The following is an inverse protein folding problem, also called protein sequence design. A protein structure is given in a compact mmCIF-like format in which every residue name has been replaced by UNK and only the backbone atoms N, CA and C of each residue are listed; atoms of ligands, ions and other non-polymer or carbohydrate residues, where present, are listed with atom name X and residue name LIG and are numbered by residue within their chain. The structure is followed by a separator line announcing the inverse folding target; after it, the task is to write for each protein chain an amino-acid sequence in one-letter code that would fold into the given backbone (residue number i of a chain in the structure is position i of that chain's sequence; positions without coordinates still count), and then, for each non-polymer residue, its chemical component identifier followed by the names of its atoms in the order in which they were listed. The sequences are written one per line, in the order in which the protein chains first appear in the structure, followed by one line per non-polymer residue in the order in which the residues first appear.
data_IF_027281981569
#
_entry.id   IF_027281981569
#
_cell.length_a   1.000
_cell.length_b   1.000
_cell.length_c   1.000
_cell.angle_alpha   90.00
_cell.angle_beta   90.00
_cell.angle_gamma   90.00
#
_symmetry.space_group_name_H-M   'P 1'
#
loop_
_entity.id
_entity.type
_entity.pdbx_description
1 polymer ?
#
# COMPACT_ATOMS: atom_id res chain seq x y z
N UNK A 1 -3.86 -27.08 -10.20
CA UNK A 1 -5.31 -26.29 -10.42
C UNK A 1 -5.04 -24.63 -10.44
N UNK A 2 -5.95 -24.43 -11.63
CA UNK A 2 -5.79 -22.95 -11.75
C UNK A 2 -5.30 -22.22 -10.55
N UNK A 3 -4.85 -21.14 -10.06
CA UNK A 3 -4.66 -20.46 -9.27
C UNK A 3 -4.59 -19.20 -9.79
N UNK A 4 -5.92 -18.37 -8.96
CA UNK A 4 -6.53 -16.93 -8.93
C UNK A 4 -5.30 -16.01 -8.80
N UNK A 5 -4.59 -14.78 -9.47
CA UNK A 5 -3.75 -13.96 -8.79
C UNK A 5 -4.55 -12.62 -9.15
N UNK A 6 -3.87 -11.36 -8.44
CA UNK A 6 -4.44 -9.91 -8.71
C UNK A 6 -3.54 -9.74 -9.87
N UNK A 7 -3.72 -9.63 -10.52
CA UNK A 7 -3.13 -8.73 -11.98
C UNK A 7 -2.66 -7.20 -11.71
N UNK A 8 -3.30 -6.60 -11.84
CA UNK A 8 -3.77 -5.26 -11.65
C UNK A 8 -4.69 -4.76 -10.72
N UNK A 9 -4.40 -3.74 -9.59
CA UNK A 9 -5.32 -2.69 -9.09
C UNK A 9 -5.04 -1.36 -9.87
N UNK A 10 -6.53 -0.71 -10.12
CA UNK A 10 -6.82 0.48 -10.50
C UNK A 10 -7.41 1.61 -9.23
N UNK A 11 -6.70 2.46 -9.20
CA UNK A 11 -7.34 2.79 -8.12
C UNK A 11 -7.60 4.04 -8.46
N UNK A 12 -8.63 5.35 -8.20
CA UNK A 12 -9.27 6.57 -8.19
C UNK A 12 -7.62 7.34 -7.09
N UNK A 13 -7.39 8.42 -7.46
CA UNK A 13 -6.78 9.49 -6.14
C UNK A 13 -7.36 10.98 -6.97
N UNK A 14 -7.27 11.83 -5.78
CA UNK A 14 -7.43 13.32 -6.33
C UNK A 14 -5.97 13.57 -7.22
N UNK A 15 -6.66 14.01 -8.40
CA UNK A 15 -5.28 14.43 -9.51
C UNK A 15 -3.81 15.14 -9.10
N UNK A 16 -4.28 15.90 -7.70
CA UNK A 16 -2.92 16.93 -7.03
C UNK A 16 -2.37 15.75 -6.16
N UNK A 17 -2.42 14.72 -5.59
CA UNK A 17 -2.03 13.33 -5.15
C UNK A 17 -1.60 12.37 -5.89
N UNK A 18 -1.26 12.60 -7.31
CA UNK A 18 -0.80 11.60 -8.72
C UNK A 18 0.89 11.56 -8.29
N UNK A 19 1.37 12.49 -8.69
CA UNK A 19 2.56 12.65 -8.32
C UNK A 19 3.21 11.76 -7.00
N UNK A 20 2.77 12.60 -5.81
CA UNK A 20 2.80 12.46 -4.39
C UNK A 20 2.66 10.75 -4.11
N UNK A 21 1.70 9.95 -4.85
CA UNK A 21 1.52 8.36 -4.66
C UNK A 21 2.65 8.22 -5.18
N UNK A 22 2.95 8.55 -6.46
CA UNK A 22 4.34 7.76 -7.26
C UNK A 22 5.50 8.12 -6.66
N UNK A 23 5.87 9.28 -5.89
CA UNK A 23 7.20 9.35 -5.02
C UNK A 23 6.93 8.65 -3.52
N UNK A 24 5.53 8.55 -3.40
CA UNK A 24 5.63 7.77 -1.69
C UNK A 24 6.07 6.36 -2.07
N UNK A 25 5.13 5.51 -3.14
CA UNK A 25 5.23 3.79 -3.34
C UNK A 25 7.06 4.24 -4.08
N UNK A 26 7.41 5.02 -4.96
CA UNK A 26 8.55 4.39 -5.73
C UNK A 26 9.71 4.61 -5.00
N UNK A 27 9.75 6.23 -4.33
CA UNK A 27 10.88 6.47 -3.67
C UNK A 27 10.79 6.70 -2.11
N UNK A 28 9.95 6.81 -1.39
CA UNK A 28 10.20 6.13 0.08
C UNK A 28 9.96 4.79 0.59
N UNK A 29 8.82 3.90 -0.17
CA UNK A 29 8.74 2.67 -0.16
C UNK A 29 9.61 1.71 -1.07
N UNK A 30 10.39 2.01 -1.83
CA UNK A 30 11.07 1.30 -3.00
C UNK A 30 10.60 0.59 -3.74
N UNK A 31 9.57 0.97 -4.24
CA UNK A 31 8.72 -0.59 -5.19
C UNK A 31 9.25 0.26 -6.65
N UNK A 32 9.35 -0.42 -7.59
CA UNK A 32 9.45 -0.60 -9.22
C UNK A 32 8.48 0.22 -9.75
N UNK A 33 8.99 1.38 -10.39
CA UNK A 33 7.48 2.05 -11.37
C UNK A 33 7.68 1.47 -12.35
N UNK A 34 6.42 1.07 -12.95
CA UNK A 34 6.28 0.60 -14.38
C UNK A 34 6.58 1.23 -15.32
N UNK A 35 7.38 0.55 -16.22
CA UNK A 35 7.73 1.45 -17.74
C UNK A 35 6.15 2.53 -18.19
N UNK A 36 6.38 3.67 -18.84
CA UNK A 36 5.37 4.34 -19.33
C UNK A 36 4.49 4.98 -18.34
N UNK A 37 5.19 5.25 -17.19
CA UNK A 37 4.27 6.82 -16.71
C UNK A 37 4.69 6.51 -14.93
N UNK A 38 4.69 7.52 -14.08
CA UNK A 38 4.47 7.61 -12.88
C UNK A 38 3.44 7.49 -12.33
N UNK A 39 2.15 6.65 -12.62
CA UNK A 39 1.14 6.34 -12.36
C UNK A 39 1.12 4.90 -11.80
N UNK A 40 2.03 4.12 -11.91
CA UNK A 40 2.27 2.98 -11.68
C UNK A 40 3.43 2.52 -10.70
N UNK A 41 3.57 1.22 -10.27
CA UNK A 41 4.36 0.62 -9.75
C UNK A 41 4.06 -1.09 -9.34
N UNK A 42 5.22 -1.77 -9.25
CA UNK A 42 5.20 -3.24 -8.98
C UNK A 42 5.07 -3.62 -7.69
N UNK A 43 4.42 -4.43 -7.39
CA UNK A 43 4.24 -5.55 -5.91
C UNK A 43 4.24 -6.88 -6.18
N UNK A 44 5.56 -7.28 -6.14
CA UNK A 44 5.34 -8.21 -6.29
C UNK A 44 5.34 -8.88 -7.93
N UNK A 45 3.87 -9.68 -7.91
CA UNK A 45 3.42 -10.08 -9.33
C UNK A 45 2.54 -9.12 -10.21
N UNK A 46 1.88 -8.01 -9.06
CA UNK A 46 0.75 -7.37 -9.61
C UNK A 46 1.52 -5.86 -9.61
N UNK A 47 0.36 -5.15 -10.49
CA UNK A 47 0.46 -3.85 -10.52
C UNK A 47 -0.43 -2.81 -9.84
N UNK A 48 -0.03 -1.47 -8.91
CA UNK A 48 -0.68 -1.10 -8.80
C UNK A 48 -0.79 0.16 -9.31
N UNK A 49 -1.74 0.91 -9.90
CA UNK A 49 -2.13 1.86 -10.62
C UNK A 49 -3.13 2.77 -9.99
N UNK A 50 -2.63 4.06 -10.56
CA UNK A 50 -3.55 5.29 -10.41
C UNK A 50 -4.00 5.97 -11.50
N UNK A 51 -5.29 6.47 -11.06
CA UNK A 51 -5.68 7.16 -12.19
C UNK A 51 -6.50 8.95 -11.18
N UNK A 52 -6.81 9.80 -11.96
CA UNK A 52 -7.19 10.86 -11.67
C UNK A 52 -8.62 10.71 -11.49
N UNK A 53 -9.17 10.98 -9.93
CA UNK A 53 -10.56 11.28 -10.21
C UNK A 53 -11.17 12.17 -10.97
N UNK A 54 -12.62 12.02 -11.44
CA UNK A 54 -13.05 12.91 -12.65
C UNK A 54 -14.06 13.68 -11.48
N UNK A 55 -13.75 13.64 -10.52
CA UNK A 55 -14.80 15.23 -9.54
C UNK A 55 -14.52 15.39 -8.57
N UNK A 56 -15.52 15.66 -7.19
CA UNK A 56 -14.80 15.84 -5.83
C UNK A 56 -15.40 14.47 -5.08
N UNK A 57 -15.26 13.40 -5.86
CA UNK A 57 -15.69 12.12 -4.33
C UNK A 57 -14.07 11.71 -3.75
N UNK A 58 -13.89 11.89 -2.83
CA UNK A 58 -12.99 11.11 -1.94
C UNK A 58 -12.80 9.74 -2.30
N UNK A 59 -11.81 9.65 -2.57
CA UNK A 59 -11.36 8.05 -3.06
C UNK A 59 -10.81 7.66 -2.07
N UNK A 60 -10.97 6.45 -1.30
CA UNK A 60 -10.67 6.08 0.01
C UNK A 60 -10.91 4.53 -0.47
N UNK A 61 -9.78 3.85 -0.12
CA UNK A 61 -9.21 2.15 -0.11
C UNK A 61 -8.60 1.75 0.88
N UNK A 62 -8.73 0.46 1.34
CA UNK A 62 -8.03 -0.21 2.35
C UNK A 62 -7.53 -1.14 1.34
N UNK A 63 -6.09 -1.67 1.55
CA UNK A 63 -5.55 -2.68 0.78
C UNK A 63 -4.42 -3.20 1.53
N UNK A 64 -3.88 -4.51 1.43
CA UNK A 64 -2.76 -5.19 2.15
C UNK A 64 -1.77 -5.42 1.05
N UNK A 65 -0.22 -4.71 0.99
CA UNK A 65 0.85 -5.21 0.47
C UNK A 65 1.44 -6.87 0.92
N UNK A 66 1.84 -7.79 0.69
CA UNK A 66 1.82 -8.97 1.64
C UNK A 66 3.31 -9.02 1.86
N UNK A 67 3.66 -9.28 3.11
CA UNK A 67 5.05 -9.66 3.49
C UNK A 67 5.08 -10.84 3.49
N UNK A 68 6.65 -11.57 3.31
CA UNK A 68 6.56 -12.70 4.40
C UNK A 68 6.35 -12.50 5.81
N UNK A 69 5.80 -13.58 5.99
CA UNK A 69 5.61 -13.67 7.60
C UNK A 69 6.74 -13.64 8.86
N UNK A 70 8.00 -14.34 8.02
CA UNK A 70 9.19 -14.12 9.03
C UNK A 70 9.88 -12.82 8.95
N UNK A 71 9.63 -11.98 8.03
CA UNK A 71 9.94 -10.85 7.89
C UNK A 71 9.22 -9.47 8.44
N UNK A 72 7.96 -9.82 9.25
CA UNK A 72 6.96 -9.07 9.44
C UNK A 72 8.09 -8.22 10.52
N UNK A 73 8.61 -8.02 11.27
CA UNK A 73 9.06 -7.53 12.40
C UNK A 73 10.02 -6.58 11.66
N UNK A 74 11.07 -7.05 10.46
CA UNK A 74 12.22 -6.15 9.78
C UNK A 74 11.09 -5.25 8.72
N UNK A 75 9.98 -5.63 8.48
CA UNK A 75 9.12 -5.06 7.79
C UNK A 75 8.65 -3.33 8.42
N UNK A 76 8.16 -4.02 9.60
CA UNK A 76 7.76 -3.23 10.57
C UNK A 76 8.13 -2.19 11.29
N UNK A 77 9.98 -2.69 11.23
CA UNK A 77 10.74 -1.82 11.45
C UNK A 77 11.89 -0.68 10.89
N UNK A 78 11.57 -1.57 9.28
CA UNK A 78 11.60 -0.63 8.67
C UNK A 78 10.79 0.49 8.03
N UNK A 79 9.76 0.32 7.84
CA UNK A 79 8.62 0.98 7.76
C UNK A 79 7.96 2.00 8.86
N UNK A 80 8.13 2.11 9.91
CA UNK A 80 8.41 2.77 11.23
C UNK A 80 9.28 3.76 10.85
N UNK A 81 10.27 3.54 10.16
CA UNK A 81 11.30 5.07 9.86
C UNK A 81 10.63 5.95 9.08
N UNK A 82 9.89 5.67 7.81
CA UNK A 82 9.58 6.06 6.65
C UNK A 82 7.92 6.90 7.30
N UNK A 83 6.68 6.00 7.72
CA UNK A 83 5.64 6.74 8.19
C UNK A 83 5.24 6.48 8.97
N UNK A 84 4.54 7.38 9.66
CA UNK A 84 3.34 6.75 10.70
C UNK A 84 2.69 5.87 10.85
N UNK A 85 2.93 5.06 11.46
CA UNK A 85 2.32 4.01 11.85
C UNK A 85 1.10 4.01 12.67
N UNK A 86 -0.25 3.35 12.23
CA UNK A 86 -1.75 3.81 13.08
C UNK A 86 -2.11 3.07 14.34
N UNK A 87 -1.87 3.33 15.36
CA UNK A 87 -2.51 2.36 16.23
C UNK A 87 -3.90 2.04 16.77
N UNK A 88 -3.61 0.45 17.07
CA UNK A 88 -5.46 0.13 17.44
C UNK A 88 -5.38 -0.18 18.79
N UNK A 89 -5.65 0.56 19.63
CA UNK A 89 -6.03 0.51 20.96
C UNK A 89 -4.79 0.70 21.69
N UNK A 90 -4.12 1.36 21.05
CA UNK A 90 -2.74 1.73 21.60
C UNK A 90 -1.38 0.88 20.78
N UNK A 91 -1.60 0.09 20.21
CA UNK A 91 -0.49 -0.66 19.68
C UNK A 91 -0.65 -0.57 18.64
N UNK A 92 0.96 -0.40 17.10
CA UNK A 92 1.05 -0.65 15.84
C UNK A 92 0.66 -1.78 14.83
N UNK A 93 0.52 -2.89 16.05
CA UNK A 93 0.39 -4.18 15.79
C UNK A 93 -0.80 -4.82 15.97
N UNK A 94 -1.68 -5.75 14.47
CA UNK A 94 -2.86 -6.18 14.84
C UNK A 94 -2.17 -7.49 14.88
N UNK A 95 -3.00 -8.27 15.57
CA UNK A 95 -3.24 -9.97 15.44
C UNK A 95 -4.27 -10.34 14.89
N UNK A 96 -4.17 -11.29 13.90
CA UNK A 96 -5.55 -11.97 13.18
C UNK A 96 -5.27 -13.29 13.13
N UNK A 97 -5.76 -13.78 14.70
CA UNK A 97 -5.77 -15.28 14.64
C UNK A 97 -6.27 -16.44 13.57
N UNK A 98 -7.18 -16.09 13.20
CA UNK A 98 -8.02 -16.48 12.25
C UNK A 98 -7.39 -16.89 10.87
N UNK A 99 -6.13 -16.08 10.48
CA UNK A 99 -5.44 -15.91 9.54
C UNK A 99 -3.70 -16.02 9.86
N UNK A 100 -3.52 -16.70 10.96
CA UNK A 100 -2.08 -16.22 11.74
C UNK A 100 -1.05 -15.38 10.92
N UNK A 101 -1.47 -14.06 10.77
CA UNK A 101 -1.23 -13.36 10.50
C UNK A 101 -0.42 -11.82 11.65
N UNK A 102 -0.33 -11.12 11.54
CA UNK A 102 0.43 -10.12 12.11
C UNK A 102 0.45 -8.95 10.77
N UNK A 103 0.07 -7.78 11.71
CA UNK A 103 -0.63 -6.30 10.26
C UNK A 103 -0.07 -5.17 11.18
N UNK A 104 0.11 -3.94 10.16
CA UNK A 104 0.33 -2.77 10.80
C UNK A 104 -0.04 -1.94 9.60
N UNK A 105 -0.65 -0.70 9.67
CA UNK A 105 -1.25 0.32 9.15
C UNK A 105 -0.39 1.47 8.87
N UNK A 106 -0.89 2.52 7.87
CA UNK A 106 -0.17 3.72 7.58
C UNK A 106 -1.06 4.28 6.82
N UNK A 107 -1.34 5.36 6.12
CA UNK A 107 -1.80 6.26 5.13
C UNK A 107 -0.62 6.35 4.05
N UNK A 108 -1.32 6.67 3.02
CA UNK A 108 -0.65 7.38 1.65
C UNK A 108 -1.58 8.17 1.56
N UNK A 109 -0.30 9.41 0.51
CA UNK A 109 -0.70 10.59 0.58
C UNK A 109 -2.45 11.01 -0.14
N UNK A 110 -2.41 9.77 -0.76
CA UNK A 110 -4.04 9.96 -0.74
C UNK A 110 -5.11 9.36 -0.03
N UNK A 111 -4.47 9.52 1.44
CA UNK A 111 -5.07 9.08 2.62
C UNK A 111 -5.85 7.43 2.77
N UNK A 112 -5.57 6.71 2.05
CA UNK A 112 -5.68 5.12 1.94
C UNK A 112 -5.22 4.45 3.00
N UNK A 113 -6.03 3.77 3.52
CA UNK A 113 -5.13 2.80 4.41
C UNK A 113 -4.38 1.43 3.97
N UNK A 114 -3.20 1.70 4.08
CA UNK A 114 -2.09 0.46 3.63
C UNK A 114 -1.70 -0.26 5.28
N UNK A 115 -2.30 -1.76 4.29
CA UNK A 115 -1.48 -2.83 5.36
C UNK A 115 -0.50 -3.64 5.28
N UNK A 116 0.38 -4.10 5.73
CA UNK A 116 1.82 -4.97 5.49
C UNK A 116 1.61 -5.90 6.58
#
# INVERSE_FOLDING_TARGET
MPVMEIREVHLEAPAGCIEDLGSFYANLLGLVKVAGGDTAVAVGTSRLCWQAADGAREAFYHFALLVPGHRFRAAREWLSKRVDLLPRNGDPVVTFEAWNALAVYFHDPAGSIVEL
#
